data_IF_400295087943
#
_entry.id   IF_400295087943
#
_cell.length_a   1.000
_cell.length_b   1.000
_cell.length_c   1.000
_cell.angle_alpha   90.00
_cell.angle_beta   90.00
_cell.angle_gamma   90.00
#
_symmetry.space_group_name_H-M   'P 1'
#
loop_
_entity.id
_entity.type
_entity.pdbx_description
1 polymer ?
#
# COMPACT_ATOMS: atom_id res chain seq x y z
N UNK A 1 -46.24 -65.45 47.81
CA UNK A 1 -45.56 -66.67 47.12
C UNK A 1 -45.15 -66.55 46.31
N UNK A 2 -44.42 -67.66 46.55
CA UNK A 2 -43.56 -68.11 44.61
C UNK A 2 -42.61 -67.43 44.02
N UNK A 3 -41.61 -67.47 43.95
CA UNK A 3 -40.80 -68.65 43.42
C UNK A 3 -39.87 -67.87 42.12
N UNK A 4 -39.09 -67.96 41.93
CA UNK A 4 -37.82 -68.66 41.76
C UNK A 4 -37.18 -68.48 40.14
N UNK A 5 -35.58 -67.87 39.90
CA UNK A 5 -34.75 -68.81 40.01
C UNK A 5 -33.79 -67.67 39.60
N UNK A 6 -32.42 -67.27 39.91
CA UNK A 6 -30.99 -68.24 39.87
C UNK A 6 -30.52 -68.94 38.65
N UNK A 7 -29.41 -68.42 38.25
CA UNK A 7 -28.24 -67.68 37.89
C UNK A 7 -27.17 -67.99 36.57
N UNK A 8 -25.74 -67.45 36.53
CA UNK A 8 -25.19 -66.59 36.97
C UNK A 8 -24.52 -66.15 35.55
N UNK A 9 -23.26 -65.51 35.68
CA UNK A 9 -21.94 -64.91 34.90
C UNK A 9 -22.37 -64.19 33.59
N UNK A 10 -21.74 -63.10 33.31
CA UNK A 10 -20.28 -63.48 32.74
C UNK A 10 -19.54 -62.10 33.51
N UNK A 11 -17.95 -62.02 33.64
CA UNK A 11 -17.06 -61.09 33.32
C UNK A 11 -16.81 -59.56 34.11
N UNK A 12 -16.71 -59.85 35.37
CA UNK A 12 -15.39 -58.29 35.55
C UNK A 12 -15.29 -57.08 34.12
N UNK A 13 -15.12 -55.58 34.95
CA UNK A 13 -13.63 -55.47 35.31
C UNK A 13 -14.17 -54.28 36.31
N UNK A 14 -13.36 -54.01 37.04
CA UNK A 14 -12.56 -52.33 38.01
C UNK A 14 -13.21 -51.20 37.20
N UNK A 15 -13.92 -50.74 38.64
CA UNK A 15 -14.68 -49.59 38.47
C UNK A 15 -13.19 -48.75 39.28
N UNK A 16 -12.09 -48.03 38.50
CA UNK A 16 -11.08 -46.88 38.94
C UNK A 16 -11.54 -45.70 38.67
N UNK A 17 -11.72 -44.74 39.98
CA UNK A 17 -11.91 -43.48 39.83
C UNK A 17 -10.76 -42.89 39.14
N UNK A 18 -11.30 -42.01 38.48
CA UNK A 18 -9.86 -41.07 37.19
C UNK A 18 -10.51 -39.88 37.28
N UNK A 19 -10.35 -38.74 37.99
CA UNK A 19 -11.08 -37.44 37.82
C UNK A 19 -9.93 -36.85 36.72
N UNK A 20 -10.53 -36.62 34.89
CA UNK A 20 -9.99 -36.61 34.32
C UNK A 20 -10.09 -34.75 34.52
N UNK A 21 -9.24 -33.93 34.72
CA UNK A 21 -9.19 -32.78 34.74
C UNK A 21 -8.34 -32.38 33.46
N UNK A 22 -9.18 -31.78 32.82
CA UNK A 22 -9.57 -31.71 31.12
C UNK A 22 -8.39 -30.29 31.34
N UNK A 23 -7.54 -30.25 31.13
CA UNK A 23 -6.03 -28.93 30.87
C UNK A 23 -6.14 -29.06 29.68
N UNK A 24 -6.99 -28.11 28.98
CA UNK A 24 -6.74 -27.58 27.70
C UNK A 24 -4.98 -26.59 27.65
N UNK A 25 -4.29 -27.91 27.09
CA UNK A 25 -3.68 -26.89 26.86
C UNK A 25 -3.66 -26.28 25.11
N UNK A 26 -4.16 -24.99 25.70
CA UNK A 26 -3.73 -23.77 25.05
C UNK A 26 -2.07 -24.45 24.39
N UNK A 27 -1.82 -24.91 23.08
CA UNK A 27 -1.08 -24.51 22.22
C UNK A 27 -0.71 -23.21 22.06
N UNK A 28 0.64 -23.06 22.93
CA UNK A 28 0.85 -21.11 23.02
C UNK A 28 1.48 -20.93 21.71
N UNK A 29 0.86 -20.44 20.86
CA UNK A 29 1.05 -20.40 19.68
C UNK A 29 2.38 -19.40 19.51
N UNK A 30 3.63 -20.42 18.47
CA UNK A 30 4.86 -20.39 18.85
C UNK A 30 5.23 -18.84 18.55
N UNK A 31 5.74 -18.52 19.53
CA UNK A 31 6.45 -16.84 19.72
C UNK A 31 7.09 -16.53 18.07
N UNK A 32 6.67 -15.77 17.43
CA UNK A 32 6.95 -15.96 15.97
C UNK A 32 8.43 -15.34 16.45
N UNK A 33 9.62 -16.06 15.19
CA UNK A 33 11.14 -16.03 15.77
C UNK A 33 11.48 -15.04 15.27
N UNK A 34 12.58 -13.82 15.58
CA UNK A 34 13.07 -12.50 15.02
C UNK A 34 13.90 -13.14 13.92
N UNK A 35 13.91 -12.59 12.98
CA UNK A 35 14.98 -13.24 11.77
C UNK A 35 15.92 -12.12 11.68
N UNK A 36 17.02 -12.50 12.09
CA UNK A 36 17.74 -11.70 12.37
C UNK A 36 18.25 -10.88 11.00
N UNK A 37 18.29 -11.72 9.76
CA UNK A 37 18.36 -11.37 7.96
C UNK A 37 17.54 -10.78 7.71
N UNK A 38 16.32 -10.05 8.59
CA UNK A 38 15.54 -9.25 7.81
C UNK A 38 15.85 -8.30 7.85
N UNK A 39 16.05 -7.52 6.71
CA UNK A 39 16.01 -6.08 5.93
C UNK A 39 15.58 -5.41 6.63
N UNK A 40 15.65 -3.78 7.20
CA UNK A 40 15.39 -2.60 7.91
C UNK A 40 15.69 -1.69 6.73
N UNK A 41 14.42 -1.36 6.07
CA UNK A 41 14.45 -0.36 5.37
C UNK A 41 13.39 1.12 6.24
N UNK A 42 14.72 2.17 6.40
CA UNK A 42 14.09 3.62 7.15
C UNK A 42 13.78 4.38 6.07
N UNK A 43 13.31 5.50 6.52
CA UNK A 43 12.74 6.38 5.34
C UNK A 43 12.79 7.73 6.05
N UNK A 44 13.20 8.97 5.92
CA UNK A 44 12.97 10.56 6.58
C UNK A 44 13.18 11.44 5.10
N UNK A 45 12.47 12.14 5.38
CA UNK A 45 12.12 13.47 4.42
C UNK A 45 12.96 14.81 4.89
N UNK A 46 12.26 15.59 5.87
CA UNK A 46 12.98 16.86 5.66
C UNK A 46 13.73 16.18 6.99
N UNK A 47 15.04 16.92 7.32
CA UNK A 47 15.64 16.77 8.50
C UNK A 47 16.30 18.54 8.94
N UNK A 48 15.11 18.87 9.64
CA UNK A 48 15.41 20.48 10.10
C UNK A 48 14.44 20.41 11.30
N UNK A 49 14.27 21.81 11.90
CA UNK A 49 13.55 22.16 13.20
C UNK A 49 12.38 22.37 12.59
N UNK A 50 11.21 22.36 13.58
CA UNK A 50 9.65 21.52 12.87
C UNK A 50 9.03 22.69 12.57
N UNK A 51 9.33 24.09 13.19
CA UNK A 51 8.94 25.37 12.59
C UNK A 51 9.47 26.13 11.31
N UNK A 52 10.14 25.26 11.07
CA UNK A 52 11.16 25.46 9.85
C UNK A 52 10.66 24.76 8.41
N UNK A 53 9.92 23.51 8.90
CA UNK A 53 10.04 22.67 7.81
C UNK A 53 8.35 23.03 6.66
N UNK A 54 8.49 22.14 5.87
CA UNK A 54 7.47 22.41 5.13
C UNK A 54 6.28 21.50 5.44
N UNK A 55 6.74 20.42 5.99
CA UNK A 55 5.92 19.45 6.66
C UNK A 55 6.43 18.94 7.38
N UNK A 56 6.26 19.70 8.32
CA UNK A 56 6.22 19.57 10.20
C UNK A 56 6.06 17.97 10.38
N UNK A 57 4.99 17.21 10.07
CA UNK A 57 5.01 15.67 10.69
C UNK A 57 6.03 14.80 10.24
N UNK A 58 6.57 15.28 9.28
CA UNK A 58 7.58 13.96 8.34
C UNK A 58 8.78 14.58 8.86
N UNK A 59 8.88 15.94 8.87
CA UNK A 59 10.31 16.68 9.99
C UNK A 59 11.12 15.68 10.95
N UNK A 60 12.34 15.80 10.98
CA UNK A 60 12.97 15.78 12.38
C UNK A 60 14.26 16.36 12.73
N UNK A 61 14.41 16.77 13.71
CA UNK A 61 15.83 17.78 13.81
C UNK A 61 16.87 16.96 13.69
N UNK A 62 18.50 17.64 13.11
CA UNK A 62 19.26 17.40 13.16
C UNK A 62 19.63 16.17 14.73
N UNK A 63 19.01 16.78 15.66
CA UNK A 63 19.37 15.96 16.91
C UNK A 63 18.80 14.80 16.82
N UNK A 64 17.37 14.85 16.59
CA UNK A 64 16.70 13.41 16.93
C UNK A 64 17.63 12.55 15.52
N UNK A 65 17.51 12.93 14.17
CA UNK A 65 18.36 12.11 13.45
C UNK A 65 19.44 11.80 13.76
N UNK A 66 20.81 12.06 14.55
CA UNK A 66 21.93 11.69 15.04
C UNK A 66 21.64 10.62 15.64
N UNK A 67 20.54 11.00 16.43
CA UNK A 67 19.96 9.91 17.73
C UNK A 67 19.24 8.48 17.30
N UNK A 68 18.35 8.70 16.37
CA UNK A 68 18.05 7.17 15.77
C UNK A 68 19.40 6.70 14.96
N UNK A 69 20.32 7.88 14.47
CA UNK A 69 21.41 6.60 13.83
C UNK A 69 22.47 6.01 15.07
N UNK A 70 22.80 6.60 15.84
CA UNK A 70 23.52 6.36 17.23
C UNK A 70 23.01 5.30 18.36
N UNK A 71 21.45 5.20 18.30
CA UNK A 71 20.59 4.22 18.93
C UNK A 71 21.10 2.81 17.89
N UNK A 72 20.50 3.48 16.59
CA UNK A 72 20.89 1.97 15.59
C UNK A 72 22.54 0.92 15.69
N UNK A 73 23.36 1.98 15.67
CA UNK A 73 24.91 1.41 16.17
C UNK A 73 25.24 0.88 17.12
N UNK A 74 24.53 1.27 18.23
CA UNK A 74 24.80 0.94 19.64
C UNK A 74 23.94 -0.43 19.90
N UNK A 75 22.93 -0.47 18.83
CA UNK A 75 22.10 -1.70 19.34
C UNK A 75 22.44 -3.01 17.77
N UNK A 76 23.47 -2.89 17.35
CA UNK A 76 23.97 -3.56 16.83
C UNK A 76 24.11 -3.85 14.88
N UNK A 77 22.93 -2.61 14.53
CA UNK A 77 22.90 -2.42 13.30
C UNK A 77 23.29 -2.58 12.47
N UNK A 78 23.74 -2.63 11.01
CA UNK A 78 25.06 -2.20 10.05
C UNK A 78 24.18 -2.21 8.53
N UNK A 79 24.45 -0.63 8.83
CA UNK A 79 23.98 -0.23 7.66
C UNK A 79 24.80 -0.16 6.16
N UNK A 80 23.72 -1.00 5.59
CA UNK A 80 24.20 -1.65 4.08
C UNK A 80 23.83 -0.17 2.72
N UNK A 81 24.68 -0.60 1.72
CA UNK A 81 24.51 0.15 0.33
C UNK A 81 23.73 -0.24 -0.32
N UNK A 82 23.24 -0.14 -1.77
CA UNK A 82 22.56 -0.56 -2.62
C UNK A 82 23.60 -1.52 -3.50
N UNK A 83 25.08 -1.67 -3.42
CA UNK A 83 25.29 -2.87 -4.09
C UNK A 83 26.07 -3.77 -3.13
N UNK A 84 25.99 -3.62 -2.16
CA UNK A 84 25.57 -5.23 -1.30
C UNK A 84 24.05 -5.53 -1.55
N UNK A 85 23.49 -4.66 -1.24
CA UNK A 85 21.86 -5.05 -1.13
C UNK A 85 21.67 -6.12 -2.88
N UNK A 86 21.97 -5.57 -3.91
CA UNK A 86 21.92 -5.94 -5.23
C UNK A 86 22.58 -7.47 -5.57
N UNK A 87 24.08 -7.44 -4.41
CA UNK A 87 24.85 -8.63 -4.57
C UNK A 87 24.47 -9.39 -3.86
N UNK A 88 23.37 -9.17 -2.67
CA UNK A 88 22.38 -10.07 -2.03
C UNK A 88 21.65 -10.59 -2.52
N UNK A 89 20.66 -9.79 -3.35
CA UNK A 89 19.74 -10.60 -3.82
C UNK A 89 20.17 -11.65 -5.17
N UNK A 90 21.50 -11.19 -5.85
CA UNK A 90 21.93 -12.47 -6.42
C UNK A 90 23.00 -13.47 -5.75
N UNK A 91 22.87 -13.87 -5.19
CA UNK A 91 23.28 -14.28 -4.07
C UNK A 91 24.85 -14.42 -4.05
N UNK A 92 25.68 -13.72 -4.49
CA UNK A 92 27.12 -13.21 -4.34
C UNK A 92 27.31 -12.38 -3.25
N UNK A 93 26.74 -11.91 -2.37
CA UNK A 93 26.88 -11.54 -1.16
C UNK A 93 26.12 -11.90 -0.06
N UNK A 94 26.69 -11.71 1.24
CA UNK A 94 25.65 -12.60 2.84
C UNK A 94 25.57 -10.87 3.97
N UNK A 95 24.14 -10.39 3.30
CA UNK A 95 24.09 -9.06 3.99
C UNK A 95 24.74 -9.76 5.75
N UNK A 96 25.68 -8.63 6.22
CA UNK A 96 25.42 -8.61 8.06
C UNK A 96 23.84 -8.73 8.84
N UNK A 97 24.55 -9.05 10.03
CA UNK A 97 22.77 -9.33 10.48
C UNK A 97 22.51 -8.08 11.02
N UNK A 98 21.17 -7.88 11.29
CA UNK A 98 20.46 -6.42 11.02
C UNK A 98 20.95 -5.46 9.88
N UNK A 99 20.57 -5.97 8.96
CA UNK A 99 21.37 -5.10 7.58
C UNK A 99 19.91 -4.04 7.87
N UNK A 100 20.32 -2.97 7.70
CA UNK A 100 19.92 -1.35 7.41
C UNK A 100 19.99 -0.99 5.94
N UNK A 101 18.86 -0.80 5.43
CA UNK A 101 19.02 0.58 3.78
C UNK A 101 18.16 1.98 4.48
N UNK A 102 19.16 3.05 4.63
CA UNK A 102 18.78 4.13 4.77
C UNK A 102 18.34 4.74 3.84
N UNK A 103 17.01 5.39 3.96
CA UNK A 103 16.73 6.28 2.55
C UNK A 103 16.01 7.49 3.09
N UNK A 104 16.35 8.99 2.01
CA UNK A 104 15.78 9.98 2.29
C UNK A 104 15.16 10.13 1.08
N UNK A 105 13.95 11.19 1.40
CA UNK A 105 12.65 11.41 0.33
C UNK A 105 13.39 13.05 -0.52
N UNK A 106 12.29 13.24 -1.63
CA UNK A 106 12.61 14.73 -1.66
C UNK A 106 13.33 15.62 -2.15
N UNK A 107 14.49 15.07 -2.02
CA UNK A 107 15.82 16.42 -2.12
C UNK A 107 15.80 17.03 -1.68
N UNK A 108 15.19 17.39 -0.12
CA UNK A 108 15.52 18.68 0.33
C UNK A 108 17.17 19.17 0.55
N UNK A 109 17.05 20.10 0.43
CA UNK A 109 18.25 21.19 1.05
C UNK A 109 18.87 20.78 2.55
N UNK A 110 17.66 20.14 3.59
CA UNK A 110 18.07 20.28 4.83
C UNK A 110 18.91 18.87 5.00
N UNK A 111 19.02 17.93 4.05
CA UNK A 111 19.23 16.72 3.87
C UNK A 111 20.60 17.19 3.76
N UNK A 112 21.44 17.73 2.80
CA UNK A 112 22.81 18.13 2.60
C UNK A 112 23.14 19.30 4.24
N UNK A 113 22.47 20.20 4.46
CA UNK A 113 22.66 21.29 5.72
C UNK A 113 23.08 20.28 6.88
N UNK A 114 22.02 19.46 7.13
CA UNK A 114 21.99 18.94 9.21
C UNK A 114 22.37 17.04 8.38
N UNK A 115 21.93 16.70 7.58
CA UNK A 115 21.80 15.11 7.63
C UNK A 115 23.30 14.53 7.57
N UNK A 116 23.86 15.23 5.99
CA UNK A 116 25.15 14.46 5.27
C UNK A 116 26.41 15.02 6.09
N UNK A 117 26.38 15.99 6.83
CA UNK A 117 28.29 15.96 7.71
C UNK A 117 28.12 14.78 9.02
N UNK A 118 26.70 14.35 9.03
CA UNK A 118 26.45 13.32 10.35
C UNK A 118 27.00 11.82 9.33
N UNK A 119 26.64 11.60 8.74
CA UNK A 119 26.29 10.26 7.50
C UNK A 119 27.52 10.07 6.90
N UNK A 120 28.78 11.50 6.93
CA UNK A 120 30.04 11.60 6.39
C UNK A 120 30.94 10.99 6.89
N UNK A 121 30.45 11.77 8.20
CA UNK A 121 31.67 11.71 9.71
C UNK A 121 31.55 9.95 9.87
N UNK A 122 30.55 10.09 10.22
CA UNK A 122 29.98 8.13 10.67
C UNK A 122 30.10 7.07 9.61
N UNK A 123 30.51 7.64 8.09
CA UNK A 123 30.78 6.23 6.97
C UNK A 123 29.44 6.05 6.94
N UNK A 124 27.77 6.08 6.84
CA UNK A 124 27.13 5.60 6.41
C UNK A 124 26.04 5.87 4.92
N UNK A 125 26.05 4.98 4.31
CA UNK A 125 25.80 4.88 3.35
C UNK A 125 24.03 5.30 3.12
N UNK A 126 23.52 5.89 2.25
CA UNK A 126 22.24 6.62 2.15
C UNK A 126 21.63 6.44 0.91
N UNK A 127 20.71 6.46 0.16
CA UNK A 127 19.56 5.95 -0.66
C UNK A 127 18.79 7.65 -0.59
N UNK A 128 19.29 8.30 -1.54
CA UNK A 128 18.64 9.75 -1.66
C UNK A 128 17.59 9.82 -2.99
N UNK A 129 16.11 9.62 -2.57
CA UNK A 129 15.70 10.09 -3.77
C UNK A 129 15.41 11.43 -4.38
N UNK A 130 14.86 11.94 -5.52
CA UNK A 130 14.85 12.83 -5.86
C UNK A 130 13.79 13.11 -7.01
N UNK A 131 12.98 14.43 -6.55
CA UNK A 131 11.94 14.28 -7.68
C UNK A 131 12.69 15.43 -8.84
N UNK A 132 12.41 14.77 -10.48
CA UNK A 132 12.98 15.77 -11.27
C UNK A 132 12.67 17.16 -11.73
N UNK A 133 11.45 17.37 -11.47
CA UNK A 133 10.78 18.35 -11.90
C UNK A 133 11.08 19.69 -10.69
N UNK A 134 11.43 19.31 -9.75
CA UNK A 134 11.63 20.05 -8.54
C UNK A 134 13.40 20.86 -8.26
N UNK A 135 13.91 20.25 -9.11
CA UNK A 135 15.60 20.18 -9.53
C UNK A 135 15.65 21.54 -10.67
N UNK A 136 14.84 21.26 -11.31
CA UNK A 136 14.64 22.39 -13.09
C UNK A 136 14.77 23.80 -12.39
N UNK A 137 13.74 24.38 -11.66
CA UNK A 137 13.49 25.77 -11.64
C UNK A 137 15.33 26.22 -10.79
N UNK A 138 15.43 27.38 -11.76
CA UNK A 138 16.36 28.38 -11.20
C UNK A 138 16.57 29.06 -9.89
N UNK A 139 17.61 29.29 -9.24
CA UNK A 139 17.89 30.12 -8.15
C UNK A 139 16.77 31.09 -8.14
N UNK A 140 16.51 31.68 -8.88
CA UNK A 140 15.40 32.85 -9.01
C UNK A 140 14.23 32.82 -9.15
N UNK A 141 13.62 31.51 -9.28
CA UNK A 141 12.96 30.99 -9.74
C UNK A 141 11.56 30.00 -8.73
N UNK A 142 10.30 29.48 -8.37
CA UNK A 142 10.11 29.10 -7.16
C UNK A 142 9.71 27.75 -7.51
N UNK A 143 9.32 26.60 -7.16
CA UNK A 143 9.47 25.10 -7.28
C UNK A 143 7.95 24.76 -6.93
N UNK A 144 7.77 24.02 -7.96
CA UNK A 144 5.90 23.48 -7.62
C UNK A 144 6.11 22.23 -6.87
N UNK A 145 5.93 22.27 -5.48
CA UNK A 145 5.93 20.97 -4.57
C UNK A 145 4.43 20.53 -4.43
N UNK A 146 4.07 20.14 -5.15
CA UNK A 146 2.71 19.07 -5.88
C UNK A 146 1.66 20.01 -5.88
N UNK A 147 1.49 21.31 -5.77
CA UNK A 147 0.73 22.41 -5.48
C UNK A 147 0.67 23.62 -4.71
N UNK A 148 1.92 23.33 -3.95
CA UNK A 148 2.38 24.49 -3.35
C UNK A 148 3.79 25.39 -3.88
N UNK A 149 4.12 26.66 -3.67
CA UNK A 149 5.05 27.51 -4.85
C UNK A 149 5.77 27.41 -3.27
N UNK A 150 6.80 26.88 -3.29
CA UNK A 150 8.33 26.85 -2.92
C UNK A 150 9.68 27.60 -3.36
N UNK A 151 10.35 28.35 -2.72
CA UNK A 151 11.38 29.10 -2.48
C UNK A 151 12.69 27.43 -3.29
N UNK A 152 13.31 27.92 -4.04
CA UNK A 152 14.39 27.14 -4.86
C UNK A 152 15.60 26.48 -3.72
N UNK A 153 15.63 27.34 -2.55
CA UNK A 153 16.98 27.01 -1.83
C UNK A 153 16.35 26.28 -1.02
N UNK A 154 14.89 25.60 -0.65
CA UNK A 154 14.94 24.72 0.43
C UNK A 154 14.87 23.11 -0.72
N UNK A 155 14.69 22.80 -1.77
CA UNK A 155 15.36 21.76 -2.36
C UNK A 155 17.28 21.78 -3.02
N UNK A 156 17.54 20.32 -2.87
CA UNK A 156 18.86 20.23 -3.69
C UNK A 156 19.47 21.41 -5.09
N UNK A 157 20.85 21.45 -5.10
CA UNK A 157 21.30 21.69 -6.12
C UNK A 157 22.04 20.61 -7.19
N UNK A 158 22.44 21.02 -8.45
CA UNK A 158 23.33 20.01 -8.96
C UNK A 158 24.13 19.61 -8.25
N UNK A 159 24.99 20.19 -7.87
CA UNK A 159 26.79 20.79 -7.22
C UNK A 159 26.64 19.82 -6.19
N UNK A 160 25.49 20.29 -5.12
CA UNK A 160 25.78 18.75 -4.09
C UNK A 160 25.43 17.35 -4.37
N UNK A 161 23.99 17.22 -5.21
CA UNK A 161 24.11 16.36 -5.69
C UNK A 161 25.22 15.02 -6.31
N UNK A 162 25.76 15.89 -7.04
CA UNK A 162 27.21 15.64 -7.04
C UNK A 162 28.12 15.10 -6.35
N UNK A 163 28.41 16.46 -5.08
CA UNK A 163 29.43 16.06 -4.12
C UNK A 163 28.78 14.86 -3.45
N UNK A 164 27.65 14.65 -3.03
CA UNK A 164 26.95 13.65 -2.32
C UNK A 164 26.94 12.09 -2.81
N UNK A 165 27.07 11.89 -4.32
CA UNK A 165 27.20 10.69 -4.93
C UNK A 165 28.91 10.84 -5.11
N UNK A 166 29.78 11.40 -5.26
CA UNK A 166 30.81 11.32 -5.31
C UNK A 166 32.00 10.95 -3.96
N UNK A 167 30.99 11.39 -3.00
CA UNK A 167 31.64 10.78 -1.49
C UNK A 167 31.74 9.40 -1.42
N UNK A 168 31.15 8.77 -2.48
CA UNK A 168 30.37 7.24 -2.79
C UNK A 168 29.42 6.53 -1.44
N UNK A 169 29.06 7.54 -0.60
CA UNK A 169 28.09 7.28 0.41
C UNK A 169 26.64 7.89 0.30
N UNK A 170 26.70 8.61 -0.68
CA UNK A 170 25.29 8.71 -1.75
C UNK A 170 24.59 8.07 -2.91
N UNK A 171 24.00 6.97 -2.95
CA UNK A 171 23.47 6.77 -3.99
C UNK A 171 21.44 7.76 -4.33
N UNK A 172 22.19 8.04 -5.58
CA UNK A 172 20.88 9.61 -6.23
C UNK A 172 20.13 7.86 -6.93
N UNK A 173 19.02 8.06 -5.83
CA UNK A 173 17.70 7.42 -6.69
C UNK A 173 16.56 8.32 -7.40
N UNK A 174 15.23 7.71 -8.35
CA UNK A 174 14.55 8.61 -8.81
C UNK A 174 13.41 8.49 -7.63
N UNK A 175 12.34 9.55 -7.51
CA UNK A 175 11.21 9.83 -7.06
C UNK A 175 9.96 10.05 -7.81
N UNK A 176 10.53 9.82 -9.12
CA UNK A 176 9.83 10.27 -10.65
C UNK A 176 10.29 11.61 -11.13
N UNK A 177 10.02 11.75 -11.86
CA UNK A 177 10.16 13.17 -13.12
C UNK A 177 9.53 13.74 -12.18
N UNK A 178 7.86 13.70 -12.10
CA UNK A 178 6.98 14.76 -12.01
C UNK A 178 5.54 14.13 -11.55
N UNK A 179 5.25 12.86 -11.12
CA UNK A 179 4.31 12.18 -10.68
C UNK A 179 4.18 12.85 -8.86
N UNK A 180 4.96 13.45 -8.25
CA UNK A 180 4.83 13.68 -6.90
C UNK A 180 3.83 14.98 -6.47
N UNK A 181 2.61 14.36 -7.70
CA UNK A 181 1.38 15.49 -7.25
C UNK A 181 0.35 14.56 -7.18
N UNK A 182 -1.05 15.22 -6.79
CA UNK A 182 -2.11 14.77 -6.98
C UNK A 182 -2.82 15.41 -8.30
N UNK A 183 -3.08 14.48 -9.26
CA UNK A 183 -4.30 15.17 -10.73
C UNK A 183 -5.34 14.37 -10.34
N UNK A 184 -6.33 15.01 -10.99
CA UNK A 184 -7.50 14.48 -11.10
C UNK A 184 -8.13 13.45 -11.12
N UNK A 185 -8.69 12.84 -10.27
CA UNK A 185 -8.68 11.17 -10.76
C UNK A 185 -10.75 10.84 -11.07
N UNK A 186 -11.39 11.67 -10.57
CA UNK A 186 -12.67 11.48 -11.31
C UNK A 186 -13.51 12.72 -11.36
N UNK A 187 -14.55 12.33 -11.91
CA UNK A 187 -15.47 13.33 -12.36
C UNK A 187 -15.95 14.46 -11.24
N UNK A 188 -15.72 14.10 -10.31
CA UNK A 188 -15.82 14.79 -8.98
C UNK A 188 -15.11 15.77 -8.02
N UNK A 189 -13.46 15.84 -8.70
CA UNK A 189 -12.67 16.41 -7.89
C UNK A 189 -11.78 15.60 -7.46
N UNK A 190 -12.04 14.51 -7.32
CA UNK A 190 -11.01 13.93 -6.24
C UNK A 190 -9.39 14.04 -6.70
N UNK A 191 -8.23 14.13 -6.07
CA UNK A 191 -6.61 14.57 -6.62
C UNK A 191 -5.96 12.97 -6.16
N UNK A 192 -5.71 11.97 -6.94
CA UNK A 192 -5.11 11.49 -6.22
C UNK A 192 -3.54 10.56 -6.77
N UNK A 193 -2.92 10.43 -6.52
CA UNK A 193 -1.20 10.05 -6.68
C UNK A 193 -1.16 9.70 -8.47
N UNK A 194 -0.57 10.83 -8.77
CA UNK A 194 -0.30 10.56 -10.34
C UNK A 194 0.23 9.70 -11.19
N UNK A 195 1.09 8.71 -10.12
CA UNK A 195 1.54 7.61 -10.87
C UNK A 195 0.77 6.06 -11.24
N UNK A 196 0.00 6.20 -10.02
CA UNK A 196 -1.18 4.88 -10.10
C UNK A 196 -2.43 5.43 -11.03
N UNK A 197 -2.56 6.62 -10.67
CA UNK A 197 -3.98 7.05 -11.06
C UNK A 197 -4.14 7.32 -12.69
N UNK A 198 -5.36 6.68 -13.16
CA UNK A 198 -6.02 7.69 -14.78
C UNK A 198 -6.09 8.35 -14.81
N UNK A 199 -6.16 10.06 -15.32
CA UNK A 199 -6.56 11.04 -15.41
C UNK A 199 -7.92 10.90 -15.57
N UNK A 200 -8.44 11.79 -15.41
CA UNK A 200 -9.95 11.99 -15.84
C UNK A 200 -10.21 13.38 -16.31
N UNK A 201 -10.13 13.64 -17.98
CA UNK A 201 -9.86 15.25 -18.19
C UNK A 201 -11.48 15.97 -18.24
N UNK A 202 -11.64 16.47 -17.24
CA UNK A 202 -12.99 17.55 -17.02
C UNK A 202 -13.15 17.87 -18.83
N UNK A 203 -12.22 18.35 -19.76
CA UNK A 203 -13.02 18.95 -20.69
C UNK A 203 -13.76 17.83 -22.14
N UNK A 204 -12.80 16.89 -22.14
CA UNK A 204 -13.58 15.35 -22.82
C UNK A 204 -14.27 14.63 -21.75
N UNK A 205 -14.48 14.90 -20.78
CA UNK A 205 -15.61 13.94 -19.68
C UNK A 205 -14.79 12.63 -20.01
N UNK A 206 -13.52 12.21 -20.01
CA UNK A 206 -13.31 11.04 -20.72
C UNK A 206 -11.98 10.75 -19.55
N UNK A 207 -12.03 9.42 -19.09
CA UNK A 207 -10.91 8.54 -18.40
C UNK A 207 -9.84 8.44 -19.26
N UNK A 208 -8.38 8.77 -19.16
CA UNK A 208 -6.80 8.33 -19.62
C UNK A 208 -6.99 6.82 -20.05
N UNK A 209 -6.72 6.15 -21.23
CA UNK A 209 -6.69 4.62 -21.70
C UNK A 209 -5.65 4.31 -21.18
N UNK A 210 -5.67 2.72 -21.37
CA UNK A 210 -4.43 2.11 -20.90
C UNK A 210 -3.05 2.23 -21.40
N UNK A 211 -2.95 2.86 -22.55
CA UNK A 211 -1.78 2.74 -23.19
C UNK A 211 -1.44 4.39 -22.94
N UNK A 212 -2.31 5.35 -23.23
CA UNK A 212 -2.02 6.96 -22.67
C UNK A 212 -1.37 6.91 -21.10
N UNK A 213 -1.86 6.18 -20.20
CA UNK A 213 -1.48 5.84 -18.70
C UNK A 213 0.13 5.29 -18.93
N UNK A 214 0.11 4.18 -19.44
CA UNK A 214 1.50 2.76 -19.45
C UNK A 214 2.24 4.30 -20.64
N UNK A 215 2.20 5.10 -21.17
CA UNK A 215 3.46 6.12 -21.83
C UNK A 215 3.41 7.29 -21.29
N UNK A 216 2.77 7.92 -19.92
CA UNK A 216 3.22 8.88 -19.20
C UNK A 216 3.75 8.58 -18.38
N UNK A 217 3.50 7.48 -17.36
CA UNK A 217 4.44 7.19 -16.86
C UNK A 217 5.83 6.46 -17.34
N UNK A 218 6.00 6.00 -18.41
CA UNK A 218 7.20 5.20 -18.88
C UNK A 218 8.14 6.59 -19.27
N UNK A 219 7.34 7.64 -20.01
CA UNK A 219 7.94 8.57 -20.51
C UNK A 219 8.38 9.45 -18.86
N UNK A 220 7.68 9.28 -17.91
CA UNK A 220 8.12 10.43 -16.85
C UNK A 220 9.20 9.92 -15.90
N UNK A 221 9.34 8.25 -15.54
CA UNK A 221 10.48 7.75 -15.06
C UNK A 221 11.82 7.77 -16.22
N UNK A 222 11.56 7.71 -17.51
CA UNK A 222 12.63 7.63 -17.99
C UNK A 222 13.32 9.07 -18.41
N UNK A 223 12.04 10.36 -17.95
CA UNK A 223 12.85 11.56 -18.44
C UNK A 223 13.70 12.11 -16.48
N UNK A 224 13.43 11.76 -15.78
CA UNK A 224 14.15 12.05 -14.34
C UNK A 224 15.68 11.10 -14.92
N UNK A 225 15.31 9.63 -15.54
CA UNK A 225 16.66 9.19 -15.33
C UNK A 225 17.83 10.08 -16.17
N UNK A 226 17.24 10.35 -17.55
CA UNK A 226 17.60 11.47 -18.88
C UNK A 226 18.39 12.21 -18.05
N UNK A 227 17.21 13.24 -17.39
CA UNK A 227 17.79 14.51 -16.74
C UNK A 227 19.24 14.19 -15.69
N UNK A 228 18.91 13.38 -14.76
CA UNK A 228 20.45 12.57 -13.73
C UNK A 228 21.49 12.84 -14.17
N UNK A 229 21.30 12.56 -15.57
CA UNK A 229 22.24 11.54 -16.15
C UNK A 229 22.90 12.87 -16.63
N UNK A 230 22.36 13.83 -17.65
CA UNK A 230 22.71 14.67 -18.45
C UNK A 230 23.50 16.06 -17.33
N UNK A 231 22.68 15.56 -16.09
CA UNK A 231 23.60 16.50 -14.85
C UNK A 231 24.77 15.84 -14.41
N UNK A 232 25.50 14.70 -14.82
CA UNK A 232 26.62 13.91 -14.73
C UNK A 232 26.25 13.34 -13.45
N UNK A 233 24.92 12.76 -12.99
CA UNK A 233 24.96 11.64 -11.99
C UNK A 233 24.80 10.45 -12.63
N UNK A 234 24.77 9.62 -12.03
CA UNK A 234 24.56 8.20 -12.39
C UNK A 234 22.76 8.24 -12.18
N UNK A 235 22.66 6.78 -13.77
CA UNK A 235 21.60 6.72 -14.07
C UNK A 235 21.05 5.48 -12.64
N UNK A 236 19.88 5.69 -12.11
CA UNK A 236 18.83 5.72 -10.80
C UNK A 236 18.98 3.99 -10.64
N UNK A 237 19.53 3.36 -9.90
CA UNK A 237 18.93 1.87 -9.94
C UNK A 237 17.74 1.67 -8.99
N UNK A 238 17.10 2.98 -7.98
CA UNK A 238 16.77 2.57 -7.34
C UNK A 238 15.60 3.52 -7.59
N UNK A 239 13.98 2.78 -7.64
CA UNK A 239 12.86 3.68 -7.44
C UNK A 239 11.83 3.91 -5.81
N UNK A 240 11.77 4.75 -5.83
CA UNK A 240 11.19 5.55 -4.21
C UNK A 240 10.08 5.80 -4.72
N UNK A 241 8.93 5.22 -4.73
CA UNK A 241 7.52 5.59 -5.21
C UNK A 241 6.74 6.86 -4.13
N UNK A 242 6.30 8.10 -5.40
CA UNK A 242 5.57 8.69 -4.27
C UNK A 242 4.41 8.47 -3.28
N UNK A 243 4.34 8.83 -2.56
CA UNK A 243 3.27 8.73 -1.09
C UNK A 243 3.21 7.12 -1.22
N UNK A 244 4.70 6.75 -1.30
CA UNK A 244 4.52 5.13 -1.04
C UNK A 244 4.09 4.20 -2.23
N UNK A 245 3.13 5.07 -2.91
CA UNK A 245 1.94 4.24 -4.26
C UNK A 245 2.69 3.88 -5.48
N UNK A 246 2.33 2.64 -5.45
CA UNK A 246 2.59 1.98 -6.91
C UNK A 246 2.02 0.80 -7.15
N UNK A 247 1.67 -0.16 -8.64
CA UNK A 247 1.32 -0.92 -9.02
C UNK A 247 2.14 -1.99 -9.67
N UNK A 248 1.99 -3.52 -10.01
CA UNK A 248 3.22 -4.23 -10.67
C UNK A 248 3.21 -3.80 -12.11
N UNK A 249 2.54 -2.85 -12.64
CA UNK A 249 2.54 -2.04 -13.94
C UNK A 249 4.13 -1.03 -14.00
N UNK A 250 4.09 -0.55 -13.12
CA UNK A 250 4.61 0.49 -12.81
C UNK A 250 6.11 0.15 -12.18
N UNK A 251 6.45 -1.14 -11.22
CA UNK A 251 7.54 -1.85 -11.04
C UNK A 251 7.68 -2.07 -12.05
N UNK A 252 7.36 -3.72 -12.80
CA UNK A 252 7.86 -3.40 -14.13
C UNK A 252 8.19 -2.31 -15.30
N UNK A 253 8.13 -0.97 -15.30
CA UNK A 253 8.37 -0.28 -16.15
C UNK A 253 9.76 0.45 -15.77
N UNK A 254 9.55 0.27 -13.90
CA UNK A 254 10.96 0.91 -13.16
C UNK A 254 12.29 -0.16 -13.59
N UNK A 255 11.91 -1.41 -13.65
CA UNK A 255 12.88 -2.26 -14.15
C UNK A 255 13.20 -2.17 -15.34
N UNK A 256 12.44 -2.07 -16.19
CA UNK A 256 12.76 -1.99 -17.72
C UNK A 256 13.35 -0.73 -18.08
N UNK A 257 13.31 0.62 -17.35
CA UNK A 257 14.29 1.52 -17.15
C UNK A 257 15.56 1.85 -16.36
N UNK A 258 15.46 0.19 -15.86
CA UNK A 258 17.42 0.56 -15.17
C UNK A 258 17.39 0.22 -13.71
N UNK A 259 15.68 0.52 -12.99
CA UNK A 259 15.89 0.41 -11.58
C UNK A 259 15.03 -0.67 -10.84
N UNK A 260 15.72 -1.99 -10.95
CA UNK A 260 15.23 -3.06 -10.51
C UNK A 260 14.92 -3.49 -9.03
N UNK A 261 15.61 -1.93 -8.26
CA UNK A 261 14.91 -1.81 -6.98
C UNK A 261 14.00 -0.87 -6.53
N UNK A 262 12.78 -0.79 -6.24
CA UNK A 262 11.97 -0.29 -5.47
C UNK A 262 11.34 0.27 -4.50
N UNK A 263 10.52 0.94 -3.93
CA UNK A 263 10.45 1.02 -2.53
C UNK A 263 9.32 1.76 -2.27
N UNK A 264 8.53 1.19 -0.88
CA UNK A 264 7.21 1.61 -0.68
C UNK A 264 7.26 2.29 0.52
N UNK A 265 5.71 1.97 1.16
CA UNK A 265 5.38 2.26 2.45
C UNK A 265 4.70 1.57 3.03
N UNK A 266 4.81 0.20 2.25
CA UNK A 266 4.43 -0.98 2.92
C UNK A 266 4.20 -1.86 4.13
N UNK A 267 3.80 -2.02 5.11
CA UNK A 267 4.03 -3.01 6.47
C UNK A 267 4.40 -4.34 6.06
N UNK A 268 5.63 -4.47 5.84
CA UNK A 268 6.32 -5.75 6.15
C UNK A 268 7.60 -6.06 6.21
N UNK A 269 8.30 -6.85 6.47
CA UNK A 269 9.27 -7.99 6.94
C UNK A 269 9.98 -8.11 5.21
N UNK A 270 11.40 -7.26 4.50
CA UNK A 270 12.12 -7.28 4.06
C UNK A 270 13.32 -8.32 3.88
N UNK A 271 13.03 -8.98 2.77
CA UNK A 271 14.01 -10.39 2.19
C UNK A 271 14.99 -10.06 1.47
N UNK A 272 16.39 -9.28 1.21
CA UNK A 272 17.16 -9.25 -0.01
C UNK A 272 16.71 -10.58 -1.08
N UNK A 273 16.90 -11.60 -0.73
CA UNK A 273 16.82 -13.04 -1.36
C UNK A 273 15.75 -12.84 -2.00
N UNK A 274 14.41 -12.95 -1.30
CA UNK A 274 12.73 -12.69 -1.85
C UNK A 274 12.56 -11.62 -3.19
N UNK A 275 12.77 -10.59 -2.89
CA UNK A 275 12.26 -9.44 -3.05
C UNK A 275 13.15 -8.24 -2.98
N UNK A 276 13.39 -7.51 -4.30
CA UNK A 276 13.76 -6.14 -3.93
C UNK A 276 12.78 -5.21 -5.01
N UNK A 277 12.07 -5.73 -5.53
CA UNK A 277 10.65 -5.05 -6.63
C UNK A 277 9.84 -4.56 -6.06
N UNK A 278 9.91 -4.67 -4.52
CA UNK A 278 8.58 -3.90 -3.72
C UNK A 278 9.01 -3.86 -2.55
N UNK A 279 10.16 -3.28 -1.79
CA UNK A 279 10.82 -3.34 -0.69
C UNK A 279 9.64 -2.60 0.44
N UNK A 280 9.40 -2.91 1.58
CA UNK A 280 8.61 -1.98 2.77
C UNK A 280 9.51 -1.35 3.35
N UNK A 281 9.00 -0.07 4.13
CA UNK A 281 9.49 0.70 4.44
C UNK A 281 8.83 1.40 6.07
N UNK A 282 10.29 1.22 6.65
CA UNK A 282 9.85 2.46 7.94
C UNK A 282 9.52 3.77 8.02
N UNK A 283 8.62 4.51 8.00
CA UNK A 283 8.20 6.13 7.45
C UNK A 283 8.87 6.53 8.73
N UNK A 284 9.71 7.38 9.24
CA UNK A 284 9.97 8.20 10.40
C UNK A 284 9.15 9.51 10.36
N UNK A 285 8.52 9.74 11.78
CA UNK A 285 7.40 10.87 11.80
C UNK A 285 8.23 12.00 12.76
N UNK A 286 8.01 13.05 12.98
CA UNK A 286 8.57 13.93 13.30
C UNK A 286 8.94 13.78 15.37
N UNK A 287 7.39 13.04 15.88
CA UNK A 287 7.52 12.44 16.98
C UNK A 287 8.19 11.56 17.43
N UNK A 288 8.28 10.18 16.25
CA UNK A 288 9.18 9.49 16.84
C UNK A 288 10.27 9.07 17.28
N UNK A 289 10.00 8.63 18.48
CA UNK A 289 11.39 8.56 19.69
C UNK A 289 11.84 7.10 19.18
N UNK A 290 13.41 7.07 19.18
CA UNK A 290 14.07 5.73 19.45
C UNK A 290 13.13 4.67 19.68
N UNK A 291 12.35 4.60 21.01
CA UNK A 291 11.86 3.40 21.43
C UNK A 291 10.58 3.21 20.44
N UNK A 292 9.91 4.11 19.54
CA UNK A 292 8.94 3.96 18.67
C UNK A 292 9.69 3.13 17.71
N UNK A 293 10.97 3.90 17.00
CA UNK A 293 11.53 3.24 15.81
C UNK A 293 11.79 1.79 16.46
N UNK A 294 12.48 1.28 17.65
CA UNK A 294 12.75 0.12 18.14
C UNK A 294 11.43 -0.99 17.95
N UNK A 295 10.62 -0.14 18.27
CA UNK A 295 9.48 -1.17 18.36
C UNK A 295 8.73 -1.49 16.81
N UNK A 296 8.45 -0.90 15.66
CA UNK A 296 8.41 -0.75 14.53
C UNK A 296 9.32 -1.49 14.04
N UNK A 297 10.64 -1.66 13.78
CA UNK A 297 11.75 -2.70 13.36
C UNK A 297 11.34 -3.96 14.28
N UNK A 298 11.19 -4.30 15.32
CA UNK A 298 10.59 -5.09 15.80
C UNK A 298 9.01 -5.80 15.51
N UNK A 299 8.51 -4.98 15.21
CA UNK A 299 7.40 -5.54 14.44
C UNK A 299 7.93 -6.05 12.75
N UNK A 300 8.20 -5.36 12.26
CA UNK A 300 9.34 -5.79 11.06
C UNK A 300 9.71 -7.46 11.04
N UNK A 301 10.44 -6.91 12.11
CA UNK A 301 11.60 -8.57 12.38
C UNK A 301 10.29 -9.69 12.71
N UNK A 302 9.39 -9.99 13.21
CA UNK A 302 8.32 -11.08 13.63
C UNK A 302 7.90 -10.79 12.92
N UNK A 303 7.60 -10.30 11.46
CA UNK A 303 6.67 -9.96 10.35
C UNK A 303 5.12 -9.88 10.58
N UNK A 304 5.41 -8.85 11.90
CA UNK A 304 3.97 -8.34 12.27
C UNK A 304 4.04 -7.17 10.88
N UNK A 305 2.86 -7.15 10.22
CA UNK A 305 2.50 -6.35 9.53
C UNK A 305 1.34 -5.75 9.90
N UNK A 306 0.34 -4.99 8.50
CA UNK A 306 -0.47 -4.12 9.14
C UNK A 306 -2.21 -5.64 9.63
N UNK A 307 -1.92 -6.66 8.73
CA UNK A 307 -2.71 -7.60 9.39
C UNK A 307 -2.58 -8.21 10.51
N UNK A 308 -1.97 -8.04 11.33
CA UNK A 308 -1.60 -8.16 12.61
C UNK A 308 -2.10 -7.12 14.02
N UNK A 309 -2.62 -6.16 13.54
CA UNK A 309 -3.14 -4.89 14.36
C UNK A 309 -4.92 -5.23 14.53
N UNK A 310 -5.16 -4.86 15.70
CA UNK A 310 -6.93 -5.43 15.62
C UNK A 310 -7.61 -4.14 14.87
N UNK A 311 -8.41 -5.30 14.39
CA UNK A 311 -9.28 -4.43 13.28
C UNK A 311 -10.82 -4.33 14.01
N UNK A 312 -11.19 -2.93 13.27
CA UNK A 312 -12.80 -3.13 13.54
C UNK A 312 -13.52 -2.37 12.44
N UNK A 313 -14.03 -3.37 11.83
CA UNK A 313 -14.25 -3.53 10.42
C UNK A 313 -16.26 -2.80 10.46
N UNK A 314 -16.30 -1.93 9.39
CA UNK A 314 -17.44 -1.70 9.08
C UNK A 314 -17.35 -1.60 7.31
N UNK A 315 -19.20 -2.95 6.85
CA UNK A 315 -19.26 -2.83 6.02
C UNK A 315 -20.08 -1.64 4.93
N UNK A 316 -19.93 -0.63 4.21
CA UNK A 316 -20.40 0.52 3.67
C UNK A 316 -21.13 0.15 2.32
N UNK A 317 -22.22 -0.13 1.87
CA UNK A 317 -22.90 -0.40 1.19
C UNK A 317 -23.69 0.93 -0.06
N UNK A 318 -23.21 1.15 -1.04
CA UNK A 318 -23.10 2.09 -1.69
C UNK A 318 -24.41 2.88 -2.16
N UNK A 319 -25.59 1.29 -2.47
CA UNK A 319 -27.02 1.61 -2.63
C UNK A 319 -27.29 2.23 -1.88
N UNK A 320 -26.94 2.21 -0.64
CA UNK A 320 -27.29 3.51 0.52
C UNK A 320 -26.98 4.66 0.90
N UNK A 321 -25.87 5.09 0.17
CA UNK A 321 -24.97 6.23 -0.10
C UNK A 321 -25.18 7.42 -1.57
N UNK A 322 -25.46 6.24 -2.76
CA UNK A 322 -25.81 6.81 -3.96
C UNK A 322 -27.42 7.94 -4.09
N UNK A 323 -27.57 8.57 -3.91
CA UNK A 323 -28.65 9.37 -4.36
C UNK A 323 -28.63 10.30 -5.66
N UNK A 324 -29.86 10.21 -6.54
CA UNK A 324 -30.21 11.17 -8.13
C UNK A 324 -29.53 12.59 -8.08
N UNK A 325 -29.47 12.86 -6.71
CA UNK A 325 -29.22 14.54 -6.36
C UNK A 325 -27.87 14.44 -6.03
N UNK A 326 -26.67 14.67 -6.93
CA UNK A 326 -25.93 14.90 -6.28
C UNK A 326 -24.94 16.17 -5.15
N UNK A 327 -25.63 16.58 -4.38
CA UNK A 327 -25.71 16.89 -3.07
C UNK A 327 -26.46 16.19 -2.26
N UNK A 328 -27.25 15.47 -2.33
CA UNK A 328 -28.02 14.55 -1.15
C UNK A 328 -26.90 13.46 -1.37
N UNK A 329 -26.18 12.92 -2.29
CA UNK A 329 -25.25 12.30 -2.60
C UNK A 329 -23.93 12.18 -2.07
N UNK A 330 -23.68 13.74 -2.11
CA UNK A 330 -22.38 14.14 -1.05
C UNK A 330 -22.70 14.66 0.44
N UNK A 331 -24.22 14.75 0.86
CA UNK A 331 -24.66 14.73 2.45
C UNK A 331 -24.71 13.17 2.82
N UNK A 332 -24.96 12.34 2.08
CA UNK A 332 -25.34 11.21 2.44
C UNK A 332 -23.51 10.64 2.88
N UNK A 333 -22.49 10.69 1.88
CA UNK A 333 -20.92 10.77 2.36
C UNK A 333 -20.13 10.96 3.43
N UNK A 334 -20.99 12.47 3.72
CA UNK A 334 -20.45 13.40 4.75
C UNK A 334 -20.85 12.95 6.29
N UNK A 335 -21.98 12.36 6.03
CA UNK A 335 -22.95 11.52 6.94
C UNK A 335 -21.75 9.92 7.60
N UNK A 336 -21.45 9.61 6.56
CA UNK A 336 -20.70 7.87 6.43
C UNK A 336 -19.56 8.33 6.92
N UNK A 337 -18.47 9.64 6.74
CA UNK A 337 -17.38 9.58 7.49
C UNK A 337 -17.35 9.91 8.74
N UNK A 338 -18.35 10.94 9.18
CA UNK A 338 -18.71 11.14 10.48
C UNK A 338 -18.83 10.04 11.13
N UNK A 339 -19.57 8.71 10.62
CA UNK A 339 -19.94 7.82 11.77
C UNK A 339 -18.66 6.91 11.61
N UNK A 340 -18.04 6.83 10.77
CA UNK A 340 -16.40 6.18 10.41
C UNK A 340 -15.74 6.64 11.81
N UNK A 341 -15.35 8.15 11.95
CA UNK A 341 -14.69 8.82 12.49
C UNK A 341 -15.27 8.06 13.98
N UNK A 342 -16.67 8.96 14.72
CA UNK A 342 -17.08 8.75 15.38
C UNK A 342 -17.14 6.87 16.12
N UNK A 343 -17.30 6.23 15.02
CA UNK A 343 -16.95 4.54 15.53
C UNK A 343 -15.73 4.07 15.74
N UNK A 344 -14.39 5.13 15.39
CA UNK A 344 -13.29 4.90 15.56
C UNK A 344 -12.95 3.41 14.56
N UNK A 345 -13.59 3.21 13.49
CA UNK A 345 -13.56 2.27 12.16
C UNK A 345 -11.96 2.78 11.65
N UNK A 346 -10.90 1.30 11.84
CA UNK A 346 -9.86 1.19 11.34
C UNK A 346 -10.03 0.43 9.62
N UNK A 347 -10.84 -0.61 9.51
CA UNK A 347 -11.05 -1.19 8.01
C UNK A 347 -12.56 -0.83 7.39
N UNK A 348 -12.87 -0.21 6.13
CA UNK A 348 -13.42 -0.90 5.33
C UNK A 348 -14.28 -1.36 4.65
N UNK A 349 -15.04 -2.53 4.30
CA UNK A 349 -14.83 -3.48 3.07
C UNK A 349 -16.22 -2.01 2.33
N UNK A 350 -15.92 -1.61 1.30
CA UNK A 350 -16.67 -0.53 0.15
C UNK A 350 -17.37 -1.84 -0.87
N UNK A 351 -18.35 -1.74 -0.53
CA UNK A 351 -19.04 -2.17 -1.89
C UNK A 351 -18.95 -1.52 -3.57
N UNK A 352 -18.51 -2.60 -4.40
CA UNK A 352 -18.06 -1.76 -5.53
C UNK A 352 -19.42 -1.98 -6.94
N UNK A 353 -20.05 -3.07 -6.21
CA UNK A 353 -21.50 -3.62 -6.94
C UNK A 353 -22.16 -3.27 -6.68
N UNK A 354 -23.60 -2.92 -7.51
CA UNK A 354 -24.99 -2.60 -6.94
C UNK A 354 -25.57 -4.02 -6.82
N UNK A 355 -26.78 -3.73 -6.44
CA UNK A 355 -27.84 -5.27 -6.07
C UNK A 355 -28.80 -4.28 -4.98
N UNK A 356 -29.52 -3.47 -6.22
CA UNK A 356 -30.83 -2.91 -5.29
C UNK A 356 -32.31 -3.58 -5.50
N UNK A 357 -32.58 -4.59 -5.94
CA UNK A 357 -33.59 -5.70 -5.92
C UNK A 357 -33.04 -6.83 -4.78
N UNK A 358 -31.97 -6.82 -4.23
CA UNK A 358 -31.25 -7.42 -3.45
C UNK A 358 -31.47 -9.38 -3.74
N UNK A 359 -31.30 -9.12 -4.71
CA UNK A 359 -31.71 -10.82 -5.78
C UNK A 359 -30.18 -11.27 -5.40
N UNK A 360 -28.89 -10.61 -5.00
CA UNK A 360 -28.02 -11.10 -5.21
C UNK A 360 -26.65 -11.79 -5.61
N UNK A 361 -27.31 -10.89 -7.08
CA UNK A 361 -26.36 -11.05 -7.96
C UNK A 361 -25.93 -9.27 -8.81
N UNK A 362 -24.92 -9.07 -8.73
CA UNK A 362 -24.73 -7.44 -9.18
C UNK A 362 -25.13 -7.33 -10.58
N UNK A 363 -26.15 -6.35 -10.98
CA UNK A 363 -26.85 -6.23 -11.70
C UNK A 363 -25.73 -4.67 -12.24
N UNK A 364 -25.27 -3.95 -11.81
CA UNK A 364 -24.55 -2.66 -11.79
C UNK A 364 -23.00 -2.33 -11.28
N UNK A 365 -22.29 -1.91 -11.52
CA UNK A 365 -21.25 -1.04 -10.59
C UNK A 365 -21.37 0.25 -10.36
N UNK A 366 -20.60 0.55 -9.28
CA UNK A 366 -20.29 2.15 -8.96
C UNK A 366 -18.66 2.44 -9.80
N UNK A 367 -18.46 1.69 -10.91
CA UNK A 367 -16.36 1.71 -11.41
C UNK A 367 -16.80 1.67 -12.58
N UNK A 368 -16.16 2.45 -13.34
CA UNK A 368 -16.22 2.47 -15.09
C UNK A 368 -15.25 1.30 -15.24
N UNK A 369 -15.90 0.33 -16.45
CA UNK A 369 -15.37 -0.93 -16.34
C UNK A 369 -16.14 -1.16 -18.04
N UNK A 370 -15.79 -3.17 -18.36
CA UNK A 370 -16.20 -2.91 -19.90
C UNK A 370 -17.16 -4.05 -20.38
N UNK A 371 -17.83 -4.57 -18.93
CA UNK A 371 -19.02 -5.64 -19.15
C UNK A 371 -20.15 -5.46 -18.57
N UNK A 372 -20.44 -4.06 -17.67
CA UNK A 372 -21.31 -4.05 -16.36
C UNK A 372 -22.13 -2.74 -16.85
N UNK A 373 -22.91 -2.43 -16.48
CA UNK A 373 -23.90 -0.93 -16.87
C UNK A 373 -23.67 -0.28 -15.39
N UNK A 374 -22.65 0.67 -15.19
CA UNK A 374 -22.03 1.70 -14.71
C UNK A 374 -23.51 2.43 -14.01
N UNK A 375 -23.75 2.40 -12.44
CA UNK A 375 -25.17 3.13 -12.45
C UNK A 375 -24.91 4.15 -11.65
N UNK A 376 -23.33 4.74 -11.34
CA UNK A 376 -22.43 6.51 -11.27
C UNK A 376 -21.18 5.53 -10.83
N UNK A 377 -20.04 6.75 -11.03
CA UNK A 377 -18.78 6.56 -10.75
C UNK A 377 -18.45 6.98 -9.33
N UNK A 378 -19.06 6.28 -8.48
CA UNK A 378 -19.36 6.66 -7.03
C UNK A 378 -18.31 6.00 -6.45
N UNK A 379 -17.65 4.57 -6.56
CA UNK A 379 -16.88 3.88 -5.64
C UNK A 379 -15.48 4.89 -5.70
N UNK A 380 -14.61 5.20 -6.50
CA UNK A 380 -13.08 6.23 -6.35
C UNK A 380 -13.60 7.60 -5.62
N UNK A 381 -14.63 7.63 -5.63
CA UNK A 381 -15.23 9.32 -5.02
C UNK A 381 -15.18 8.59 -3.32
N UNK A 382 -16.08 7.41 -3.21
CA UNK A 382 -16.21 7.43 -1.89
C UNK A 382 -15.14 6.91 -0.92
N UNK A 383 -14.43 5.93 -1.84
CA UNK A 383 -13.19 5.06 -1.02
C UNK A 383 -11.66 6.52 -0.77
N UNK A 384 -11.76 7.32 -1.74
CA UNK A 384 -11.09 8.20 -1.66
C UNK A 384 -10.92 9.02 -0.20
N UNK A 385 -12.65 9.24 -0.35
CA UNK A 385 -12.85 10.71 0.77
C UNK A 385 -12.71 9.83 2.40
N UNK A 386 -12.87 8.26 2.30
CA UNK A 386 -12.67 7.57 3.74
C UNK A 386 -11.23 7.52 4.09
N UNK A 387 -10.18 6.91 2.59
CA UNK A 387 -9.29 7.00 3.05
C UNK A 387 -8.83 8.26 3.83
N UNK A 388 -9.03 9.40 3.38
CA UNK A 388 -7.92 10.70 3.37
C UNK A 388 -8.57 11.34 4.68
N UNK A 389 -9.87 11.50 4.87
CA UNK A 389 -10.68 12.21 5.95
C UNK A 389 -11.20 11.29 7.26
N UNK A 390 -10.73 9.90 7.04
CA UNK A 390 -11.07 9.06 8.73
C UNK A 390 -9.48 8.65 9.23
N UNK A 391 -9.80 7.88 10.37
CA UNK A 391 -8.56 7.15 10.03
C UNK A 391 -8.07 5.49 9.78
N UNK A 392 -9.56 4.88 8.88
CA UNK A 392 -9.31 4.17 8.21
C UNK A 392 -8.16 3.92 7.19
N UNK A 393 -7.29 2.67 7.67
CA UNK A 393 -6.11 2.11 7.13
C UNK A 393 -5.80 1.55 5.78
N UNK A 394 -7.52 0.53 5.57
CA UNK A 394 -7.37 -0.14 5.14
C UNK A 394 -8.90 -0.31 4.78
N UNK A 395 -9.35 -0.19 3.33
CA UNK A 395 -10.25 -0.04 2.49
C UNK A 395 -10.16 -1.10 1.31
N UNK A 396 -11.08 -1.79 1.28
CA UNK A 396 -11.31 -3.04 0.50
C UNK A 396 -12.55 -2.88 -0.61
N UNK A 397 -12.10 -3.38 -1.66
CA UNK A 397 -13.49 -3.37 -2.67
C UNK A 397 -13.98 -4.55 -2.48
N UNK A 398 -15.37 -4.56 -1.66
CA UNK A 398 -16.34 -5.37 -1.74
C UNK A 398 -16.56 -5.86 -3.15
N UNK A 399 -16.54 -6.98 -3.79
CA UNK A 399 -17.04 -7.54 -4.89
C UNK A 399 -17.44 -8.91 -5.08
N UNK A 400 -18.39 -9.35 -5.74
CA UNK A 400 -19.10 -10.53 -5.80
C UNK A 400 -17.89 -11.74 -6.78
N UNK A 401 -17.81 -12.95 -5.92
CA UNK A 401 -16.81 -13.62 -6.57
C UNK A 401 -16.99 -13.84 -8.18
N UNK A 402 -18.82 -14.11 -8.21
CA UNK A 402 -19.12 -15.49 -9.02
C UNK A 402 -21.02 -14.62 -9.54
N UNK A 403 -21.17 -13.92 -8.51
CA UNK A 403 -22.48 -13.31 -8.44
C UNK A 403 -22.70 -11.95 -9.21
N UNK A 404 -22.75 -12.29 -10.89
CA UNK A 404 -22.65 -11.17 -11.62
C UNK A 404 -24.35 -11.52 -12.34
N UNK A 405 -24.87 -10.71 -13.11
CA UNK A 405 -25.63 -10.80 -14.12
C UNK A 405 -25.49 -9.73 -14.91
N UNK A 406 -24.99 -9.87 -15.86
CA UNK A 406 -24.62 -9.70 -17.38
C UNK A 406 -25.38 -9.32 -18.34
N UNK A 407 -25.34 -8.10 -19.20
CA UNK A 407 -26.06 -7.83 -20.63
C UNK A 407 -26.69 -9.13 -21.21
N UNK A 408 -27.69 -9.53 -21.16
CA UNK A 408 -28.53 -10.61 -21.90
C UNK A 408 -27.40 -10.50 -23.34
N UNK A 409 -26.98 -9.58 -24.03
CA UNK A 409 -26.32 -9.40 -24.91
C UNK A 409 -24.63 -9.43 -24.84
N UNK A 410 -24.15 -9.88 -23.73
CA UNK A 410 -22.95 -10.50 -23.29
C UNK A 410 -23.03 -11.93 -23.40
N UNK A 411 -21.91 -12.38 -24.26
CA UNK A 411 -21.77 -13.90 -24.59
C UNK A 411 -21.52 -14.79 -23.42
N UNK A 412 -21.30 -14.39 -22.33
CA UNK A 412 -20.88 -14.96 -21.26
C UNK A 412 -22.26 -14.67 -20.25
N UNK A 413 -23.42 -14.21 -20.65
CA UNK A 413 -24.51 -14.07 -19.66
C UNK A 413 -25.11 -15.28 -19.02
N UNK A 414 -25.32 -16.52 -19.83
CA UNK A 414 -25.71 -18.09 -20.47
C UNK A 414 -24.70 -19.08 -19.44
N UNK A 415 -23.56 -18.57 -19.39
CA UNK A 415 -22.33 -19.25 -19.10
C UNK A 415 -22.09 -19.64 -16.85
N UNK A 416 -23.69 -19.91 -17.05
CA UNK A 416 -24.10 -19.93 -15.05
C UNK A 416 -23.88 -21.36 -14.61
N UNK A 417 -23.63 -21.78 -13.43
CA UNK A 417 -24.16 -22.66 -12.53
C UNK A 417 -25.09 -23.32 -12.40
N UNK A 418 -25.53 -24.37 -12.85
CA UNK A 418 -26.90 -24.94 -11.99
C UNK A 418 -27.04 -25.40 -10.86
N UNK A 419 -27.65 -24.83 -9.96
CA UNK A 419 -27.93 -25.24 -8.47
C UNK A 419 -28.99 -26.21 -8.79
N UNK A 420 -28.17 -27.55 -7.88
CA UNK A 420 -28.97 -28.47 -7.63
C UNK A 420 -30.06 -28.28 -6.18
N UNK A 421 -31.16 -28.27 -6.82
CA UNK A 421 -32.18 -28.17 -5.26
C UNK A 421 -31.78 -29.14 -4.50
N UNK A 422 -31.58 -29.06 -3.29
CA UNK A 422 -31.48 -29.67 -2.09
C UNK A 422 -32.88 -30.64 -2.01
N UNK A 423 -32.97 -32.11 -1.55
CA UNK A 423 -34.22 -32.72 -1.21
C UNK A 423 -34.72 -31.80 -0.02
N UNK A 424 -35.93 -31.53 -0.29
CA UNK A 424 -36.84 -30.80 0.35
C UNK A 424 -36.60 -30.27 2.12
N UNK A 425 -36.21 -29.13 2.08
CA UNK A 425 -36.19 -28.47 2.96
C UNK A 425 -34.63 -28.45 3.91
N UNK A 426 -33.15 -28.96 3.85
CA UNK A 426 -32.14 -28.62 4.29
C UNK A 426 -31.75 -27.59 4.19
N UNK A 427 -31.52 -27.20 3.29
CA UNK A 427 -31.38 -25.51 2.43
C UNK A 427 -31.84 -24.79 1.61
N UNK A 428 -32.04 -23.40 2.47
CA UNK A 428 -32.20 -22.56 1.35
C UNK A 428 -31.40 -22.16 0.26
N UNK A 429 -32.16 -22.39 -1.00
CA UNK A 429 -31.72 -21.52 -2.52
C UNK A 429 -31.80 -20.44 -2.76
N UNK A 430 -30.56 -19.58 -2.46
CA UNK A 430 -30.88 -18.14 -2.47
C UNK A 430 -31.15 -17.26 -3.27
N UNK A 431 -30.85 -18.74 -4.97
CA UNK A 431 -31.41 -18.10 -6.65
C UNK A 431 -30.30 -17.33 -6.81
N UNK A 432 -29.53 -16.89 -6.03
CA UNK A 432 -28.15 -16.38 -6.85
C UNK A 432 -27.77 -16.55 -8.05
N UNK A 433 -27.91 -15.39 -9.47
CA UNK A 433 -27.28 -15.72 -10.84
C UNK A 433 -25.88 -16.29 -10.45
N UNK A 434 -24.94 -16.80 -10.98
CA UNK A 434 -23.38 -17.06 -10.49
C UNK A 434 -22.67 -17.85 -12.11
N UNK A 435 -22.01 -16.90 -12.39
CA UNK A 435 -21.04 -17.03 -13.57
C UNK A 435 -20.39 -18.76 -12.80
N UNK A 436 -20.26 -19.47 -14.14
CA UNK A 436 -19.47 -20.52 -14.39
C UNK A 436 -18.23 -20.58 -14.11
N UNK A 437 -17.38 -20.73 -12.96
CA UNK A 437 -15.92 -20.75 -12.47
C UNK A 437 -15.10 -22.12 -13.44
N UNK A 438 -15.76 -22.91 -14.16
CA UNK A 438 -15.41 -23.44 -15.33
C UNK A 438 -15.02 -23.30 -16.40
N UNK A 439 -16.05 -22.06 -16.90
CA UNK A 439 -15.89 -21.48 -18.17
C UNK A 439 -14.53 -21.03 -18.23
N UNK A 440 -13.89 -20.82 -19.55
CA UNK A 440 -12.73 -20.33 -19.26
C UNK A 440 -13.09 -18.52 -19.62
N UNK A 441 -13.98 -18.17 -20.20
CA UNK A 441 -14.50 -17.44 -20.96
C UNK A 441 -15.48 -16.29 -19.68
N UNK A 442 -16.44 -16.80 -18.56
CA UNK A 442 -16.72 -16.43 -17.37
C UNK A 442 -15.88 -16.11 -16.71
N UNK A 443 -14.09 -16.85 -16.28
CA UNK A 443 -13.35 -16.06 -15.55
C UNK A 443 -12.57 -15.28 -16.48
N UNK A 444 -12.23 -15.28 -17.54
CA UNK A 444 -11.66 -13.83 -18.20
C UNK A 444 -12.38 -12.64 -17.93
N UNK A 445 -13.72 -13.17 -18.03
CA UNK A 445 -14.35 -11.60 -17.91
C UNK A 445 -14.36 -11.39 -16.37
N UNK A 446 -14.86 -12.02 -15.65
CA UNK A 446 -14.65 -11.84 -14.09
C UNK A 446 -13.25 -11.20 -13.78
N UNK A 447 -11.96 -11.86 -14.13
CA UNK A 447 -10.43 -11.24 -13.79
C UNK A 447 -10.63 -10.15 -14.26
N UNK A 448 -10.93 -9.64 -15.48
CA UNK A 448 -11.15 -8.10 -16.02
C UNK A 448 -12.13 -7.23 -15.36
N UNK A 449 -13.32 -7.48 -15.07
CA UNK A 449 -13.92 -6.71 -13.98
C UNK A 449 -13.50 -6.63 -12.60
N UNK A 450 -13.19 -7.58 -11.91
CA UNK A 450 -12.89 -7.81 -10.50
C UNK A 450 -11.08 -7.11 -10.20
N UNK A 451 -10.12 -7.38 -11.06
CA UNK A 451 -8.82 -7.10 -10.66
C UNK A 451 -8.08 -5.85 -11.50
N UNK A 452 -8.73 -5.88 -12.61
CA UNK A 452 -8.17 -5.24 -13.61
C UNK A 452 -7.80 -3.61 -13.33
N UNK A 453 -9.07 -2.62 -12.05
CA UNK A 453 -9.21 -1.77 -11.98
C UNK A 453 -9.14 -0.89 -10.73
N UNK A 454 -9.78 -2.35 -9.66
CA UNK A 454 -9.75 -2.06 -8.36
C UNK A 454 -8.50 -2.00 -7.61
N UNK A 455 -7.74 -3.08 -8.16
CA UNK A 455 -6.65 -3.56 -7.65
C UNK A 455 -5.54 -2.36 -8.08
N UNK A 456 -5.51 -1.74 -8.69
CA UNK A 456 -4.44 -0.70 -9.20
C UNK A 456 -4.94 0.48 -8.60
N UNK A 457 -5.86 0.81 -7.70
CA UNK A 457 -5.75 1.83 -6.68
C UNK A 457 -5.26 1.99 -5.26
N UNK A 458 -5.71 1.00 -5.09
CA UNK A 458 -6.27 1.27 -3.42
C UNK A 458 -5.72 0.13 -2.36
N UNK A 459 -3.83 0.63 -2.01
CA UNK A 459 -3.62 -0.40 -1.01
C UNK A 459 -3.03 1.25 0.07
N UNK A 460 -3.29 1.08 1.33
CA UNK A 460 -2.60 2.17 2.13
C UNK A 460 -2.22 3.50 2.09
N UNK A 461 -2.60 4.59 2.54
CA UNK A 461 -2.66 5.74 2.54
C UNK A 461 -1.99 6.27 4.16
N UNK A 462 -0.53 6.74 4.26
CA UNK A 462 -0.71 7.57 5.59
C UNK A 462 -0.53 9.18 4.86
N UNK A 463 -1.45 9.76 6.42
CA UNK A 463 -2.33 10.93 5.67
C UNK A 463 -1.21 12.17 5.06
N UNK A 464 -1.21 11.92 3.99
CA UNK A 464 -0.33 13.42 3.43
C UNK A 464 -1.92 14.31 3.33
N UNK A 465 -1.49 15.35 4.56
CA UNK A 465 -1.77 16.51 4.30
C UNK A 465 -1.26 17.54 3.00
N UNK A 466 -1.13 17.37 1.65
CA UNK A 466 -0.80 18.60 1.15
C UNK A 466 -1.42 19.65 1.98
#
# INVERSE_FOLDING_TARGET
MTTRLVSPTLKTFLGLVLGVVATTIFAANPKPKTDATTLTVIGYHEITEHKDALIPSYAVTAQQFSQHIDWLKNNGFHFINVDQLIKAHQGQYKLPSKPVLLTVDDGYQSFYQNAYPVIRAKKIPVVLAVVGSWLEPKENQNVDFGGESIARNKILSWDELKEMQNSGLVEIASHSYHLHQGVNANPQGNLEPAAITRIYDTKSKSYENDADYQARVYQDLKKNNDLLKAHGLRSPRVMVWPYGRYNMQLVKTAKELGMPITITLDDGADQAKQSIQNMSRILIQGNMSTSALAQEIKNRELNLGDNNRPQKIMHVDLDYIYDPDPQQQERNLGHLLDRINGMGVNTVYLQAFSDPDANGSADRVYFPNRHIPMRADLFNRAAWQIQTRTPVKRLYAWMPLLAWELPKEDPVADELVETQQGKSGEHLNMGYIRLSPFSPEARQTIKIEGLGFLIKAFFYIPKFQV
#
